data_IF_434801568715
#
_entry.id   IF_434801568715
#
_cell.length_a   1.000
_cell.length_b   1.000
_cell.length_c   1.000
_cell.angle_alpha   90.00
_cell.angle_beta   90.00
_cell.angle_gamma   90.00
#
_symmetry.space_group_name_H-M   'P 1'
#
loop_
_entity.id
_entity.type
_entity.pdbx_description
1 polymer ?
#
# COMPACT_ATOMS: atom_id res chain seq x y z
N UNK A 1 9.48 -2.96 23.75
CA UNK A 1 9.27 -4.43 23.38
C UNK A 1 10.00 -4.42 22.36
N UNK A 2 10.94 -5.02 21.74
CA UNK A 2 11.24 -5.50 20.73
C UNK A 2 10.13 -6.08 19.39
N UNK A 3 10.08 -5.61 18.03
CA UNK A 3 9.16 -5.86 17.07
C UNK A 3 10.38 -6.95 16.59
N UNK A 4 9.52 -7.68 16.33
CA UNK A 4 9.66 -8.85 15.00
C UNK A 4 10.52 -8.23 14.01
N UNK A 5 11.31 -9.06 12.89
CA UNK A 5 11.73 -8.78 12.03
C UNK A 5 10.71 -8.22 10.75
N UNK A 6 9.49 -8.99 10.71
CA UNK A 6 8.38 -9.20 9.81
C UNK A 6 7.48 -7.70 10.14
N UNK A 7 7.54 -7.46 11.86
CA UNK A 7 6.50 -6.66 11.82
C UNK A 7 7.10 -4.60 11.79
N UNK A 8 8.79 -5.11 12.21
CA UNK A 8 9.46 -4.07 11.90
C UNK A 8 9.51 -3.22 10.16
N UNK A 9 9.36 -4.20 8.93
CA UNK A 9 9.39 -3.99 7.46
C UNK A 9 8.07 -3.42 7.55
N UNK A 10 6.25 -3.91 8.24
CA UNK A 10 5.08 -3.69 7.99
C UNK A 10 4.68 -1.87 8.50
N UNK A 11 5.66 -1.85 9.58
CA UNK A 11 5.58 -0.33 10.54
C UNK A 11 6.52 0.75 9.25
N UNK A 12 7.44 0.16 9.11
CA UNK A 12 8.52 1.34 7.51
C UNK A 12 7.52 1.22 6.32
N UNK A 13 6.72 -0.20 5.83
CA UNK A 13 6.22 0.39 5.01
C UNK A 13 4.90 1.64 4.76
N UNK A 14 4.11 1.17 6.13
CA UNK A 14 2.99 2.00 6.47
C UNK A 14 3.54 3.77 6.74
N UNK A 15 4.50 4.14 7.10
CA UNK A 15 5.83 4.63 7.63
C UNK A 15 5.74 5.67 6.15
N UNK A 16 6.29 4.72 5.34
CA UNK A 16 6.36 5.66 3.78
C UNK A 16 5.51 6.04 2.96
N UNK A 17 4.52 4.94 3.01
CA UNK A 17 3.28 5.07 2.25
C UNK A 17 2.30 6.56 3.10
N UNK A 18 2.06 6.36 4.20
CA UNK A 18 2.14 7.63 5.23
C UNK A 18 2.21 8.78 4.98
N UNK A 19 3.78 9.08 4.85
CA UNK A 19 4.53 10.39 4.27
C UNK A 19 4.09 11.00 2.91
N UNK A 20 4.10 9.71 1.94
CA UNK A 20 3.63 9.95 0.50
C UNK A 20 1.96 10.74 0.33
N UNK A 21 0.68 9.96 1.49
CA UNK A 21 -0.24 10.50 1.67
C UNK A 21 -0.31 11.95 2.37
N UNK A 22 0.43 12.30 3.50
CA UNK A 22 0.49 13.40 3.87
C UNK A 22 0.97 14.88 3.33
N UNK A 23 1.95 14.22 2.03
CA UNK A 23 2.21 14.89 0.90
C UNK A 23 0.44 15.84 0.07
N UNK A 24 0.18 14.33 -0.59
CA UNK A 24 -0.45 14.14 -1.64
C UNK A 24 -2.00 15.09 -0.69
N UNK A 25 -2.04 15.09 0.57
CA UNK A 25 -3.17 15.77 1.32
C UNK A 25 -3.44 17.39 1.12
N UNK A 26 -1.70 17.90 1.30
CA UNK A 26 -1.55 18.85 1.18
C UNK A 26 -2.16 19.70 -0.46
N UNK A 27 -2.19 19.16 -1.31
CA UNK A 27 -2.58 19.10 -2.77
C UNK A 27 -3.87 18.56 -3.31
N UNK A 28 -5.11 18.08 -2.05
CA UNK A 28 -6.06 17.95 -2.49
C UNK A 28 -6.67 17.83 -3.46
N UNK A 29 -6.80 19.26 -3.93
CA UNK A 29 -7.78 19.77 -4.79
C UNK A 29 -7.41 19.57 -5.99
N UNK A 30 -5.94 19.29 -6.14
CA UNK A 30 -5.15 18.53 -7.55
C UNK A 30 -5.33 17.20 -7.66
N UNK A 31 -5.42 16.53 -6.87
CA UNK A 31 -5.30 15.25 -6.98
C UNK A 31 -6.90 14.43 -8.22
N UNK A 32 -6.05 13.65 -8.87
CA UNK A 32 -6.88 12.81 -9.87
C UNK A 32 -7.71 12.26 -8.82
N UNK A 33 -9.45 11.67 -9.32
CA UNK A 33 -10.19 11.10 -8.28
C UNK A 33 -10.74 10.56 -9.44
N UNK A 34 -10.93 8.79 -9.23
CA UNK A 34 -12.13 8.29 -10.17
C UNK A 34 -13.42 7.96 -9.04
N UNK A 35 -14.65 7.58 -9.50
CA UNK A 35 -15.49 6.60 -8.78
C UNK A 35 -15.68 4.93 -9.01
N UNK A 36 -15.59 4.34 -8.11
CA UNK A 36 -15.11 2.80 -8.00
C UNK A 36 -16.83 2.62 -7.97
N UNK A 37 -17.73 2.69 -7.58
CA UNK A 37 -18.87 2.99 -7.26
C UNK A 37 -19.80 3.81 -6.55
N UNK A 38 -21.11 3.91 -6.30
CA UNK A 38 -21.68 4.65 -5.58
C UNK A 38 -21.59 5.36 -4.63
N UNK A 39 -20.64 6.26 -4.18
CA UNK A 39 -19.82 6.85 -2.93
C UNK A 39 -18.65 6.08 -2.38
N UNK A 40 -18.13 5.46 -3.71
CA UNK A 40 -16.98 4.69 -3.32
C UNK A 40 -15.93 5.17 -4.69
N UNK A 41 -14.67 5.82 -3.85
CA UNK A 41 -13.85 6.87 -4.66
C UNK A 41 -12.24 6.15 -4.81
N UNK A 42 -11.47 6.50 -5.69
CA UNK A 42 -10.10 6.39 -5.73
C UNK A 42 -9.22 7.49 -6.30
N UNK A 43 -8.65 8.05 -5.29
CA UNK A 43 -7.41 8.74 -5.89
C UNK A 43 -6.18 8.38 -6.34
N UNK A 44 -5.28 9.27 -6.87
CA UNK A 44 -3.59 9.13 -7.24
C UNK A 44 -2.97 8.56 -5.72
N UNK A 45 -3.37 9.59 -4.65
CA UNK A 45 -2.66 9.37 -3.71
C UNK A 45 -2.82 7.64 -2.79
N UNK A 46 -3.92 7.25 -3.26
CA UNK A 46 -4.52 5.85 -2.55
C UNK A 46 -3.62 4.74 -3.49
N UNK A 47 -3.43 4.82 -4.81
CA UNK A 47 -3.26 3.89 -5.95
C UNK A 47 -1.07 3.85 -5.33
N UNK A 48 -0.74 5.42 -5.28
CA UNK A 48 0.82 5.42 -4.79
C UNK A 48 0.81 4.93 -3.41
N UNK A 49 0.10 4.89 -2.60
CA UNK A 49 0.19 4.48 -0.94
C UNK A 49 0.31 3.26 -1.48
N UNK A 50 -0.92 2.26 -1.67
CA UNK A 50 -0.80 1.09 -1.63
C UNK A 50 0.56 0.44 -2.67
N UNK A 51 1.05 0.90 -3.94
CA UNK A 51 1.91 0.64 -4.54
C UNK A 51 3.51 0.61 -3.69
N UNK A 52 3.60 1.87 -2.49
CA UNK A 52 4.48 1.88 -1.90
C UNK A 52 4.72 0.69 -0.72
N UNK A 53 3.36 0.60 -0.21
CA UNK A 53 3.38 -1.09 0.54
C UNK A 53 3.41 -2.00 -0.28
N UNK A 54 3.16 -2.03 -1.06
CA UNK A 54 3.44 -3.47 -1.87
C UNK A 54 5.29 -3.58 -2.26
N UNK A 55 5.61 -2.49 -2.92
CA UNK A 55 7.19 -2.26 -3.30
C UNK A 55 7.60 -2.83 -1.67
N UNK A 56 7.93 -2.13 -0.56
CA UNK A 56 8.26 -2.38 0.59
C UNK A 56 8.70 -3.64 1.07
N UNK A 57 6.90 -3.97 1.09
CA UNK A 57 6.57 -5.52 1.61
C UNK A 57 7.45 -6.65 0.88
N UNK A 58 7.29 -6.81 -0.39
CA UNK A 58 7.37 -7.83 -1.50
C UNK A 58 8.78 -7.90 -1.37
N UNK A 59 9.75 -6.56 -1.37
CA UNK A 59 11.14 -6.65 -1.31
C UNK A 59 11.71 -7.23 -0.45
N UNK A 60 10.88 -7.09 0.99
CA UNK A 60 11.55 -7.57 1.99
C UNK A 60 11.09 -8.91 2.47
N UNK A 61 9.97 -9.49 1.55
CA UNK A 61 9.41 -10.90 1.71
C UNK A 61 9.17 -11.42 0.11
N UNK A 62 9.98 -11.74 -0.18
CA UNK A 62 9.60 -12.25 -1.90
C UNK A 62 8.82 -13.60 -1.93
N UNK A 63 8.23 -13.94 -2.82
CA UNK A 63 7.10 -14.86 -2.70
C UNK A 63 6.08 -14.96 -1.76
N UNK A 64 5.79 -13.96 -1.09
CA UNK A 64 4.57 -13.52 -0.52
C UNK A 64 3.28 -13.35 -1.23
N UNK A 65 2.12 -13.65 -1.48
CA UNK A 65 0.92 -12.90 -1.95
C UNK A 65 0.32 -11.77 -1.10
N UNK A 66 -0.16 -11.01 -2.21
CA UNK A 66 -0.91 -9.81 -1.63
C UNK A 66 -2.23 -9.93 -1.97
N UNK A 67 -2.98 -9.55 -0.79
CA UNK A 67 -4.45 -9.32 -1.01
C UNK A 67 -4.68 -7.93 -1.14
N UNK A 68 -4.96 -7.07 -1.84
CA UNK A 68 -4.69 -5.51 -2.08
C UNK A 68 -6.11 -4.95 -2.30
N UNK A 69 -6.36 -3.56 -2.13
CA UNK A 69 -7.99 -2.51 -2.69
C UNK A 69 -8.10 -2.30 -3.96
N UNK A 70 -6.75 -2.03 -4.71
CA UNK A 70 -6.39 -1.37 -5.63
C UNK A 70 -6.39 -2.10 -6.95
N UNK A 71 -5.57 -3.07 -6.95
CA UNK A 71 -4.82 -4.25 -7.34
C UNK A 71 -5.60 -5.78 -7.34
N UNK A 72 -6.11 -5.65 -6.40
CA UNK A 72 -6.79 -6.83 -5.95
C UNK A 72 -5.42 -8.34 -5.51
N UNK A 73 -5.92 -9.31 -6.29
CA UNK A 73 -5.22 -10.50 -5.83
C UNK A 73 -3.61 -10.22 -6.65
N UNK A 74 -2.69 -10.62 -5.88
CA UNK A 74 -0.89 -11.08 -6.54
C UNK A 74 -0.83 -12.32 -5.92
N UNK A 75 -0.77 -12.69 -6.76
CA UNK A 75 -0.55 -14.20 -6.03
C UNK A 75 1.62 -14.00 -6.06
N UNK A 76 1.74 -15.13 -4.44
CA UNK A 76 3.43 -14.74 -4.72
C UNK A 76 3.22 -16.62 -4.60
N UNK A 77 4.65 -16.74 -4.76
CA UNK A 77 5.38 -18.33 -4.85
C UNK A 77 5.12 -19.50 -3.35
N UNK A 78 5.20 -18.87 -2.51
CA UNK A 78 5.36 -19.02 -0.78
C UNK A 78 3.63 -19.58 -0.66
N UNK A 79 3.58 -21.17 -0.86
CA UNK A 79 2.65 -21.41 -0.34
C UNK A 79 1.90 -21.68 1.24
N UNK A 80 2.48 -20.77 2.12
CA UNK A 80 2.33 -21.06 2.73
C UNK A 80 1.59 -19.15 3.61
N UNK A 81 1.93 -18.06 2.45
CA UNK A 81 2.05 -16.75 2.75
C UNK A 81 1.61 -16.23 1.60
#
# INVERSE_FOLDING_TARGET
MARSALLNVMVQAAMKAGRSLSRDFGEVQNLQVSMKGPGDYVSQADRKAEEIVYAELSKARPGYAFLMEERGAVEGEDAQH
#
